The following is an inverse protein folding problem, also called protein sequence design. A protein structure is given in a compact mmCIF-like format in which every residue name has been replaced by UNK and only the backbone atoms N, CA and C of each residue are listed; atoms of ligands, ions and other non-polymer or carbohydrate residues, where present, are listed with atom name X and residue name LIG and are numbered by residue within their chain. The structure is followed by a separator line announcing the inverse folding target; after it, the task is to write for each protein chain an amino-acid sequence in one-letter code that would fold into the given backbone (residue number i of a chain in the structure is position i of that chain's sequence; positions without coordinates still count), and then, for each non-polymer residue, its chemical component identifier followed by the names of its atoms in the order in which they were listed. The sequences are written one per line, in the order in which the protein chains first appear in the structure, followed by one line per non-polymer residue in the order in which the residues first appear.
data_IF_324081353897
#
_entry.id   IF_324081353897
#
_cell.length_a   1.000
_cell.length_b   1.000
_cell.length_c   1.000
_cell.angle_alpha   90.00
_cell.angle_beta   90.00
_cell.angle_gamma   90.00
#
_symmetry.space_group_name_H-M   'P 1'
#
loop_
_entity.id
_entity.type
_entity.pdbx_description
1 polymer ?
#
# COMPACT_ATOMS: atom_id res chain seq x y z
N UNK A 1 -5.69 10.13 23.48
CA UNK A 1 -6.03 8.57 23.24
C UNK A 1 -5.80 8.36 21.73
N UNK A 2 -5.08 8.43 21.04
CA UNK A 2 -3.85 7.85 19.53
C UNK A 2 -4.19 6.58 19.34
N UNK A 3 -5.49 6.05 19.05
CA UNK A 3 -5.27 4.48 18.20
C UNK A 3 -4.64 4.24 17.05
N UNK A 4 -4.61 3.12 16.94
CA UNK A 4 -3.63 3.41 15.48
C UNK A 4 -4.86 2.39 14.79
N UNK A 5 -5.31 2.34 13.41
CA UNK A 5 -5.93 2.00 12.61
C UNK A 5 -5.43 1.07 11.43
N UNK A 6 -5.98 -0.44 11.68
CA UNK A 6 -5.42 -1.44 10.75
C UNK A 6 -6.45 -1.33 9.09
N UNK A 7 -5.99 -1.30 8.09
CA UNK A 7 -6.48 -1.17 6.82
C UNK A 7 -5.76 -2.22 5.68
N UNK A 8 -7.22 -3.01 5.37
CA UNK A 8 -6.42 -4.32 4.45
C UNK A 8 -7.19 -3.91 3.28
N UNK A 9 -6.25 -3.55 1.95
CA UNK A 9 -6.39 -3.17 0.77
C UNK A 9 -6.91 -4.89 -0.31
N UNK A 10 -8.01 -4.95 -0.86
CA UNK A 10 -8.28 -6.14 -1.29
C UNK A 10 -8.77 -5.92 -2.99
N UNK A 11 -8.94 -6.59 -3.78
CA UNK A 11 -9.44 -6.42 -5.01
C UNK A 11 -8.58 -7.51 -6.06
N UNK A 12 -9.04 -7.38 -7.25
CA UNK A 12 -8.44 -8.42 -8.49
C UNK A 12 -7.19 -8.53 -8.51
N UNK A 13 -5.99 -9.26 -9.11
CA UNK A 13 -4.72 -9.06 -9.71
C UNK A 13 -4.53 -8.11 -10.21
N UNK A 14 -3.81 -7.13 -10.40
CA UNK A 14 -3.47 -6.01 -11.68
C UNK A 14 -3.79 -4.98 -11.42
N UNK A 15 -5.03 -4.80 -10.43
CA UNK A 15 -5.86 -3.81 -10.33
C UNK A 15 -5.12 -2.18 -9.40
N UNK A 16 -3.87 -2.58 -9.13
CA UNK A 16 -3.51 -1.31 -8.78
C UNK A 16 -3.03 -0.83 -7.31
N UNK A 17 -3.90 -2.02 -6.51
CA UNK A 17 -3.59 -1.70 -5.44
C UNK A 17 -2.36 -1.33 -4.13
N UNK A 18 -1.15 -2.17 -4.43
CA UNK A 18 -0.01 -1.40 -4.13
C UNK A 18 0.39 -0.04 -4.78
N UNK A 19 -0.14 0.30 -6.01
CA UNK A 19 0.08 1.11 -6.37
C UNK A 19 -0.30 2.62 -5.37
N UNK A 20 -2.22 2.53 -5.34
CA UNK A 20 -2.47 3.56 -4.39
C UNK A 20 -1.90 3.88 -3.21
N UNK A 21 -1.44 2.71 -2.60
CA UNK A 21 -0.80 2.52 -1.27
C UNK A 21 0.66 3.30 -1.50
N UNK A 22 1.78 2.95 -2.50
CA UNK A 22 2.50 3.82 -2.19
C UNK A 22 2.69 5.50 -2.62
N UNK A 23 1.19 5.69 -3.65
CA UNK A 23 1.68 6.86 -3.75
C UNK A 23 0.89 7.76 -2.41
N UNK A 24 0.05 6.89 -2.08
CA UNK A 24 -0.50 7.51 -0.65
C UNK A 24 0.99 7.72 0.31
N UNK A 25 1.69 7.04 0.40
CA UNK A 25 2.50 6.91 1.78
C UNK A 25 3.74 7.56 1.30
N UNK A 26 4.38 7.50 -0.12
CA UNK A 26 5.52 7.71 -0.56
C UNK A 26 5.85 9.10 -1.96
N UNK A 27 4.52 9.06 -2.19
CA UNK A 27 3.92 9.84 -3.46
C UNK A 27 4.87 9.34 -4.27
N UNK A 28 5.04 8.07 -4.64
CA UNK A 28 5.52 7.21 -5.88
C UNK A 28 4.73 6.32 -6.51
N UNK A 29 5.16 6.15 -8.01
CA UNK A 29 3.95 5.22 -8.63
C UNK A 29 5.29 4.44 -9.38
N UNK A 30 5.16 3.36 -9.22
CA UNK A 30 6.11 1.97 -9.83
C UNK A 30 5.26 1.75 -11.15
N UNK A 31 6.66 2.57 -12.19
CA UNK A 31 6.14 1.66 -13.73
C UNK A 31 5.90 0.99 -14.21
N UNK A 32 6.86 0.01 -12.95
CA UNK A 32 6.58 -1.46 -14.03
C UNK A 32 6.24 -2.53 -12.41
N UNK A 33 5.05 -3.03 -12.95
CA UNK A 33 3.93 -3.79 -12.60
C UNK A 33 5.23 -5.53 -11.87
N UNK A 34 4.65 -5.46 -10.39
CA UNK A 34 5.28 -6.60 -9.76
C UNK A 34 4.12 -7.13 -9.05
N UNK A 35 3.80 -8.01 -8.64
CA UNK A 35 2.89 -8.92 -8.21
C UNK A 35 3.12 -8.77 -6.56
N UNK A 36 1.94 -8.72 -6.23
CA UNK A 36 1.79 -8.48 -4.33
C UNK A 36 1.95 -10.33 -4.06
N UNK A 37 2.74 -10.97 -3.62
CA UNK A 37 2.76 -12.17 -3.78
C UNK A 37 2.66 -12.82 -2.40
N UNK A 38 2.78 -11.61 -1.25
CA UNK A 38 2.39 -11.97 0.03
C UNK A 38 1.74 -10.85 0.18
N UNK A 39 1.36 -10.88 2.23
CA UNK A 39 0.74 -9.25 2.70
C UNK A 39 2.04 -8.69 3.19
N UNK A 40 1.82 -7.12 3.11
CA UNK A 40 2.56 -6.19 2.79
C UNK A 40 2.35 -6.05 3.80
N UNK A 41 2.84 -5.45 5.13
CA UNK A 41 2.25 -4.09 5.75
C UNK A 41 2.93 -2.80 6.03
N UNK A 42 2.14 -2.01 5.06
CA UNK A 42 3.12 -0.36 5.13
C UNK A 42 2.15 0.54 6.67
N UNK A 43 3.69 1.05 6.95
CA UNK A 43 3.40 2.28 8.01
C UNK A 43 4.10 3.08 7.57
N UNK A 44 3.02 4.35 8.08
CA UNK A 44 3.20 5.83 7.65
C UNK A 44 4.19 6.40 8.81
N UNK A 45 5.18 6.54 8.11
CA UNK A 45 6.27 7.14 9.51
C UNK A 45 6.28 8.41 9.01
N UNK A 46 5.41 9.09 10.45
CA UNK A 46 5.72 10.76 10.53
C UNK A 46 6.33 10.64 11.09
N UNK A 47 7.56 11.47 10.40
CA UNK A 47 8.53 12.06 11.45
C UNK A 47 7.76 13.41 11.84
#
# INVERSE_FOLDING_TARGET
MGGSLRVAVLGAPGVGKTAIIRQFLFGDYPERHRPTDSPCLYRPAVL
#
